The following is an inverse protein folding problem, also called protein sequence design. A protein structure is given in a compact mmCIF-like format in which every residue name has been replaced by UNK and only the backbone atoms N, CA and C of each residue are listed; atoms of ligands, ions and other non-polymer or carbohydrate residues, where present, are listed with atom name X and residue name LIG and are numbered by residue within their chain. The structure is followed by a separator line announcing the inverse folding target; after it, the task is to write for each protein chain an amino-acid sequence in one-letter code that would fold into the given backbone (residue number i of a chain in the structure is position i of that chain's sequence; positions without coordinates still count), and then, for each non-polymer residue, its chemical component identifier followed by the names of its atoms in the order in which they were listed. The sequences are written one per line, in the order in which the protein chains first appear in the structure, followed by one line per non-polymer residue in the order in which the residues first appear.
data_IF_914092419982
#
_entry.id   IF_914092419982
#
_cell.length_a   1.000
_cell.length_b   1.000
_cell.length_c   1.000
_cell.angle_alpha   90.00
_cell.angle_beta   90.00
_cell.angle_gamma   90.00
#
_symmetry.space_group_name_H-M   'P 1'
#
loop_
_entity.id
_entity.type
_entity.pdbx_description
1 polymer ?
#
# COMPACT_ATOMS: atom_id res chain seq x y z
N UNK A 1 -1.17 -6.53 14.36
CA UNK A 1 -0.39 -7.33 14.45
C UNK A 1 0.90 -6.46 14.62
N UNK A 2 1.19 -6.75 16.16
CA UNK A 2 2.63 -5.37 16.45
C UNK A 2 3.89 -5.82 15.72
N UNK A 3 3.96 -5.66 14.84
CA UNK A 3 5.13 -6.40 14.21
C UNK A 3 6.34 -4.89 13.95
N UNK A 4 7.74 -5.23 14.16
CA UNK A 4 8.68 -4.52 14.00
C UNK A 4 8.80 -3.61 12.72
N UNK A 5 7.49 -3.63 11.48
CA UNK A 5 7.05 -2.67 10.68
C UNK A 5 6.04 -1.90 11.41
N UNK A 6 5.45 -1.74 12.03
CA UNK A 6 4.05 -1.30 12.68
C UNK A 6 4.56 -0.93 13.76
N UNK A 7 5.36 -0.64 14.80
CA UNK A 7 5.54 -0.32 15.99
C UNK A 7 7.28 -0.67 16.72
N UNK A 8 7.83 0.62 17.26
CA UNK A 8 9.00 0.10 17.73
C UNK A 8 9.70 1.39 18.05
N UNK A 9 10.79 1.31 18.29
CA UNK A 9 12.06 2.87 18.16
C UNK A 9 12.23 2.82 16.35
N UNK A 10 12.72 4.25 16.11
CA UNK A 10 13.00 4.16 14.63
C UNK A 10 12.01 4.42 13.74
N UNK A 11 10.98 3.57 13.92
CA UNK A 11 9.48 3.64 13.27
C UNK A 11 9.29 5.08 12.31
N UNK A 12 8.98 5.88 12.89
CA UNK A 12 8.80 7.85 12.78
C UNK A 12 10.29 7.93 11.60
N UNK A 13 11.22 7.64 11.64
CA UNK A 13 12.20 8.13 11.10
C UNK A 13 12.22 7.33 9.45
N UNK A 14 11.66 5.76 9.88
CA UNK A 14 11.61 4.82 8.84
C UNK A 14 10.53 5.41 7.69
N UNK A 15 9.38 5.65 7.98
CA UNK A 15 8.23 6.46 7.63
C UNK A 15 8.43 7.91 7.19
N UNK A 16 9.18 8.41 7.13
CA UNK A 16 9.94 9.88 7.03
C UNK A 16 10.56 9.62 5.31
N UNK A 17 11.25 8.64 5.68
CA UNK A 17 12.16 7.96 4.52
C UNK A 17 11.47 7.21 3.52
N UNK A 18 10.13 6.70 3.58
CA UNK A 18 9.41 5.97 3.05
C UNK A 18 8.73 6.91 2.08
N UNK A 19 8.06 7.80 3.24
CA UNK A 19 7.09 9.08 2.75
C UNK A 19 7.86 9.65 1.58
N UNK A 20 8.73 10.20 1.84
CA UNK A 20 10.11 11.18 0.79
C UNK A 20 10.08 10.75 -0.28
N UNK A 21 10.11 9.07 -0.26
CA UNK A 21 10.36 8.21 -1.87
C UNK A 21 9.16 8.21 -2.43
N UNK A 22 8.15 7.97 -1.84
CA UNK A 22 6.63 7.74 -2.24
C UNK A 22 6.19 8.56 -2.99
N UNK A 23 5.98 8.79 -4.35
CA UNK A 23 5.43 9.91 -4.92
C UNK A 23 3.89 10.60 -4.59
N UNK A 24 3.34 9.66 -3.61
CA UNK A 24 2.14 10.25 -3.03
C UNK A 24 2.49 11.50 -1.66
N UNK A 25 3.84 11.37 -1.24
CA UNK A 25 4.59 11.99 -0.67
C UNK A 25 4.40 11.68 1.42
N UNK A 26 3.13 10.57 1.21
CA UNK A 26 3.07 9.98 2.63
C UNK A 26 3.29 8.36 2.34
N UNK A 27 2.43 7.81 3.08
CA UNK A 27 2.17 6.35 3.74
C UNK A 27 0.46 6.13 3.07
N UNK A 28 0.53 4.98 2.58
CA UNK A 28 -1.13 4.54 1.95
C UNK A 28 -1.63 4.23 3.55
N UNK A 29 -2.69 4.45 3.37
CA UNK A 29 -4.02 4.04 4.58
C UNK A 29 -4.38 2.79 4.07
N UNK A 30 -4.81 1.80 5.05
CA UNK A 30 -5.30 0.47 5.12
C UNK A 30 -7.23 0.62 4.08
N UNK A 31 -7.54 1.92 4.10
CA UNK A 31 -8.74 2.18 3.32
C UNK A 31 -8.33 2.14 1.73
N UNK A 32 -7.08 2.54 1.46
CA UNK A 32 -6.64 2.38 -0.28
C UNK A 32 -6.75 1.13 -0.80
N UNK A 33 -6.30 0.26 0.18
CA UNK A 33 -6.22 -1.39 -0.55
C UNK A 33 -7.55 -1.79 -0.13
N UNK A 34 -8.94 -1.36 0.41
CA UNK A 34 -9.64 -1.49 0.27
C UNK A 34 -10.51 -1.61 -1.11
N UNK A 35 -10.47 -0.51 -1.39
CA UNK A 35 -10.92 -0.42 -3.13
C UNK A 35 -10.43 -0.96 -3.99
N UNK A 36 -9.42 -1.64 -4.23
CA UNK A 36 -9.08 -2.72 -4.84
C UNK A 36 -9.71 -3.95 -4.46
N UNK A 37 -9.67 -4.26 -3.03
CA UNK A 37 -10.52 -5.82 -2.81
C UNK A 37 -11.97 -5.76 -3.29
N UNK A 38 -12.60 -4.53 -3.06
CA UNK A 38 -13.67 -4.25 -3.51
C UNK A 38 -14.22 -4.37 -5.15
N UNK A 39 -12.89 -4.15 -5.62
CA UNK A 39 -13.00 -4.34 -7.25
C UNK A 39 -12.75 -5.72 -7.58
N UNK A 40 -11.97 -6.33 -6.68
CA UNK A 40 -11.56 -7.58 -7.11
C UNK A 40 -13.12 -8.25 -6.56
N UNK A 41 -13.82 -8.69 -5.79
CA UNK A 41 -14.54 -8.91 -5.34
C UNK A 41 -15.63 -8.56 -6.15
N UNK A 42 -16.15 -7.60 -6.77
CA UNK A 42 -17.43 -7.48 -7.39
C UNK A 42 -17.54 -7.87 -9.01
N UNK A 43 -18.08 -7.38 -9.56
CA UNK A 43 -18.45 -8.19 -10.84
C UNK A 43 -17.01 -7.44 -11.74
N UNK A 44 -16.99 -6.31 -11.83
CA UNK A 44 -15.87 -5.62 -12.46
C UNK A 44 -14.77 -6.40 -12.48
N UNK A 45 -14.33 -7.31 -11.02
CA UNK A 45 -13.41 -7.84 -11.19
C UNK A 45 -13.00 -9.23 -11.72
N UNK A 46 -14.43 -9.93 -12.50
CA UNK A 46 -14.82 -10.89 -12.72
C UNK A 46 -13.96 -12.02 -13.94
N UNK A 47 -13.07 -11.03 -14.53
CA UNK A 47 -11.76 -12.01 -15.60
C UNK A 47 -10.05 -11.38 -14.95
N UNK A 48 -9.98 -11.11 -13.82
CA UNK A 48 -8.74 -10.88 -12.92
C UNK A 48 -8.49 -11.95 -12.56
N UNK A 49 -7.28 -12.56 -13.57
CA UNK A 49 -6.77 -13.34 -12.52
C UNK A 49 -4.97 -13.89 -12.93
N UNK A 50 -4.36 -14.59 -11.73
CA UNK A 50 -2.89 -14.69 -12.71
C UNK A 50 -2.22 -13.11 -12.38
N UNK A 51 -2.53 -12.03 -11.69
CA UNK A 51 -1.92 -10.72 -12.49
C UNK A 51 -1.58 -10.23 -10.55
N UNK A 52 -0.50 -9.52 -10.56
CA UNK A 52 -0.14 -8.77 -9.41
C UNK A 52 -1.07 -7.10 -9.56
N UNK A 53 -1.57 -6.69 -8.38
CA UNK A 53 -1.72 -5.42 -8.65
C UNK A 53 -1.56 -4.75 -7.73
N UNK A 54 -0.39 -3.45 -8.24
CA UNK A 54 0.74 -3.01 -6.88
C UNK A 54 -0.14 -1.77 -6.61
N UNK A 55 -0.54 -1.53 -5.08
CA UNK A 55 -1.06 -0.45 -4.82
C UNK A 55 -0.53 0.00 -3.30
N UNK A 56 0.80 0.86 -3.79
CA UNK A 56 2.26 1.39 -3.23
C UNK A 56 1.93 3.11 -3.27
N UNK A 57 0.99 3.64 -3.67
CA UNK A 57 1.32 5.44 -4.05
C UNK A 57 2.56 5.69 -5.52
N UNK A 58 2.81 4.37 -6.10
CA UNK A 58 3.86 4.47 -7.12
C UNK A 58 5.07 4.15 -6.88
N UNK A 59 5.46 4.45 -5.07
CA UNK A 59 6.64 3.54 -5.06
C UNK A 59 8.01 2.39 -5.73
N UNK A 60 7.23 1.45 -6.10
CA UNK A 60 7.72 0.48 -7.34
C UNK A 60 8.71 1.31 -8.35
N UNK A 61 7.83 2.47 -8.95
CA UNK A 61 7.88 3.18 -10.12
C UNK A 61 9.24 4.26 -10.35
N UNK A 62 9.16 5.06 -8.78
CA UNK A 62 9.64 6.02 -8.79
C UNK A 62 10.65 5.79 -7.17
#
# INVERSE_FOLDING_TARGET
MDTVLNEGEGLREAREVWAARNPAGRMGIPDELGGVVVLLCSRAGSYFNGSDLVVDGGGIVF
#
